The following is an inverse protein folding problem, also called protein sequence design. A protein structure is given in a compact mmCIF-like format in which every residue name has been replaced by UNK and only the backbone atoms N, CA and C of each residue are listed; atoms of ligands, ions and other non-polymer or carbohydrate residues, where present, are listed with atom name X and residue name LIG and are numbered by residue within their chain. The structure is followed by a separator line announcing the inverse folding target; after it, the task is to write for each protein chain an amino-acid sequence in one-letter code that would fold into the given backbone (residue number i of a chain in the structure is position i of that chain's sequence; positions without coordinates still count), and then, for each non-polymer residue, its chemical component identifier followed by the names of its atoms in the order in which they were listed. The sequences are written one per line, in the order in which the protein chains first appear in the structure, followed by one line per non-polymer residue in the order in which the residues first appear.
data_IF_953844522848
#
_entry.id   IF_953844522848
#
_cell.length_a   1.000
_cell.length_b   1.000
_cell.length_c   1.000
_cell.angle_alpha   90.00
_cell.angle_beta   90.00
_cell.angle_gamma   90.00
#
_symmetry.space_group_name_H-M   'P 1'
#
loop_
_entity.id
_entity.type
_entity.pdbx_description
1 polymer ?
#
# COMPACT_ATOMS: atom_id res chain seq x y z
N UNK A 1 8.71 25.26 4.29
CA UNK A 1 8.04 25.74 3.13
C UNK A 1 6.82 24.58 2.45
N UNK A 2 5.57 25.57 2.33
CA UNK A 2 4.83 23.92 2.36
C UNK A 2 4.54 23.25 1.13
N UNK A 3 5.40 23.66 -0.11
CA UNK A 3 5.67 22.68 -1.33
C UNK A 3 5.75 21.05 -0.50
N UNK A 4 6.76 21.22 -0.03
CA UNK A 4 7.28 19.92 0.56
C UNK A 4 6.15 19.00 1.12
N UNK A 5 5.53 19.22 2.18
CA UNK A 5 4.36 19.00 3.04
C UNK A 5 3.55 18.18 1.95
N UNK A 6 3.32 19.25 0.83
CA UNK A 6 2.18 18.70 -0.85
C UNK A 6 2.85 17.87 -1.24
N UNK A 7 4.05 17.48 -1.76
CA UNK A 7 4.92 17.00 -2.34
C UNK A 7 5.01 15.25 -1.92
N UNK A 8 5.11 15.05 -0.32
CA UNK A 8 4.93 13.90 0.47
C UNK A 8 3.57 13.57 0.54
N UNK A 9 2.63 14.59 0.44
CA UNK A 9 1.46 14.01 0.26
C UNK A 9 1.36 13.30 -0.76
N UNK A 10 1.33 14.10 -2.18
CA UNK A 10 1.03 13.52 -3.35
C UNK A 10 1.94 11.94 -3.53
N UNK A 11 2.95 11.92 -2.82
CA UNK A 11 3.53 10.50 -3.25
C UNK A 11 2.68 9.56 -2.67
N UNK A 12 2.74 9.74 -1.56
CA UNK A 12 1.82 8.48 -0.28
C UNK A 12 0.72 8.76 -1.26
N UNK A 13 -0.21 9.36 -1.83
CA UNK A 13 -1.55 8.93 -2.18
C UNK A 13 -1.08 8.05 -3.49
N UNK A 14 -0.10 8.60 -4.29
CA UNK A 14 0.37 7.73 -5.35
C UNK A 14 0.93 5.94 -5.03
N UNK A 15 1.28 5.97 -3.93
CA UNK A 15 1.50 4.69 -3.47
C UNK A 15 0.39 3.54 -2.84
N UNK A 16 -0.28 4.70 -2.75
CA UNK A 16 -1.58 3.86 -2.07
C UNK A 16 -2.42 3.28 -3.23
N UNK A 17 -2.53 4.80 -4.03
CA UNK A 17 -2.88 4.18 -6.03
C UNK A 17 -2.44 3.35 -6.27
N UNK A 18 -1.16 3.01 -6.41
CA UNK A 18 -0.45 1.76 -6.91
C UNK A 18 -0.69 0.63 -6.23
N UNK A 19 -1.05 1.01 -5.15
CA UNK A 19 -1.33 -1.13 -4.32
C UNK A 19 -2.78 -1.17 -4.70
N UNK A 20 -3.11 -0.31 -4.67
CA UNK A 20 -5.16 -0.58 -5.21
C UNK A 20 -5.24 -1.61 -6.39
N UNK A 21 -4.24 -0.65 -7.43
CA UNK A 21 -4.52 -1.28 -9.08
C UNK A 21 -3.40 -3.01 -8.32
N UNK A 22 -2.53 -3.12 -8.39
CA UNK A 22 -1.76 -3.90 -7.57
C UNK A 22 -2.40 -5.55 -7.26
N UNK A 23 -3.19 -4.59 -6.23
CA UNK A 23 -4.04 -5.64 -5.98
C UNK A 23 -5.50 -6.15 -6.26
N UNK A 24 -6.39 -5.24 -7.21
CA UNK A 24 -7.79 -5.15 -7.70
C UNK A 24 -7.32 -5.86 -8.91
N UNK A 25 -6.17 -6.15 -9.96
CA UNK A 25 -6.16 -6.01 -11.02
C UNK A 25 -5.09 -6.79 -11.24
N UNK A 26 -3.70 -6.93 -10.62
CA UNK A 26 -2.78 -7.95 -11.17
C UNK A 26 -2.31 -9.01 -9.96
N UNK A 27 -3.17 -8.41 -9.12
CA UNK A 27 -3.00 -9.76 -7.94
C UNK A 27 -4.60 -10.82 -8.18
N UNK A 28 -5.51 -10.21 -8.72
CA UNK A 28 -6.78 -10.95 -8.49
C UNK A 28 -6.32 -11.46 -10.24
N UNK A 29 -6.01 -11.01 -11.04
CA UNK A 29 -5.76 -11.91 -12.44
C UNK A 29 -4.55 -12.74 -12.34
N UNK A 30 -3.68 -12.97 -11.41
CA UNK A 30 -3.00 -13.83 -11.12
C UNK A 30 -3.14 -14.98 -10.30
N UNK A 31 -4.25 -15.09 -9.22
CA UNK A 31 -5.14 -15.64 -8.10
C UNK A 31 -6.05 -16.68 -9.31
N UNK A 32 -6.81 -16.18 -10.22
CA UNK A 32 -7.35 -16.65 -11.01
C UNK A 32 -6.92 -17.54 -12.35
N UNK A 33 -5.82 -17.45 -12.78
CA UNK A 33 -4.95 -17.53 -13.69
C UNK A 33 -3.92 -18.57 -13.21
N UNK A 34 -3.38 -18.80 -11.91
CA UNK A 34 -3.19 -19.42 -11.28
C UNK A 34 -4.60 -20.97 -10.66
N UNK A 35 -5.28 -20.53 -10.45
CA UNK A 35 -6.23 -21.75 -10.26
C UNK A 35 -6.60 -22.64 -11.50
N UNK A 36 -6.70 -22.04 -12.38
CA UNK A 36 -7.02 -22.51 -13.67
C UNK A 36 -6.04 -23.28 -14.51
N UNK A 37 -4.75 -22.93 -14.12
CA UNK A 37 -3.57 -23.71 -13.94
C UNK A 37 -3.42 -25.03 -13.42
N UNK A 38 -3.68 -24.80 -11.92
CA UNK A 38 -3.58 -26.04 -11.02
C UNK A 38 -4.38 -27.34 -11.15
N UNK A 39 -5.71 -26.69 -12.16
CA UNK A 39 -7.15 -27.74 -12.76
C UNK A 39 -6.39 -28.56 -13.63
N UNK A 40 -5.20 -28.01 -14.50
CA UNK A 40 -4.69 -28.92 -15.97
C UNK A 40 -3.64 -29.79 -15.71
N UNK A 41 -2.51 -29.19 -14.51
CA UNK A 41 -1.61 -30.28 -14.35
C UNK A 41 -1.20 -29.85 -12.76
N UNK A 42 -0.73 -30.96 -12.21
CA UNK A 42 0.19 -31.08 -10.72
C UNK A 42 1.24 -30.12 -10.66
N UNK A 43 2.42 -30.13 -11.96
CA UNK A 43 3.84 -29.79 -12.32
C UNK A 43 3.10 -27.94 -12.71
N UNK A 44 1.80 -27.72 -13.42
CA UNK A 44 1.89 -26.18 -13.51
C UNK A 44 0.92 -25.28 -11.98
N UNK A 45 0.88 -26.49 -11.07
CA UNK A 45 0.88 -25.73 -9.32
C UNK A 45 2.07 -24.93 -9.53
N UNK A 46 3.14 -24.76 -9.58
CA UNK A 46 4.17 -23.89 -9.37
C UNK A 46 4.22 -22.86 -9.78
N UNK A 47 3.76 -22.10 -10.50
CA UNK A 47 3.70 -21.15 -11.07
C UNK A 47 1.86 -20.37 -10.83
N UNK A 48 1.65 -20.00 -9.76
CA UNK A 48 0.84 -18.85 -9.21
C UNK A 48 -0.80 -19.36 -8.32
N UNK A 49 -0.31 -21.02 -8.32
CA UNK A 49 -1.91 -21.55 -7.51
C UNK A 49 -1.61 -21.38 -5.77
N UNK A 50 -0.14 -20.53 -5.33
CA UNK A 50 -0.29 -20.21 -4.23
C UNK A 50 0.09 -18.45 -4.05
N UNK A 51 -0.90 -17.95 -4.75
CA UNK A 51 -1.17 -16.52 -4.72
C UNK A 51 -1.86 -16.29 -3.80
N UNK A 52 -1.80 -16.09 -2.10
CA UNK A 52 -2.61 -15.70 -1.26
C UNK A 52 -2.86 -14.60 -0.59
N UNK A 53 -4.00 -13.99 -1.70
CA UNK A 53 -4.64 -12.95 -1.65
C UNK A 53 -4.57 -12.15 -0.28
N UNK A 54 -5.17 -12.50 0.73
CA UNK A 54 -5.24 -12.36 1.82
C UNK A 54 -4.15 -11.85 2.74
N UNK A 55 -2.98 -12.58 2.09
CA UNK A 55 -1.71 -12.56 2.93
C UNK A 55 -0.66 -11.35 2.56
N UNK A 56 -0.82 -11.01 0.93
CA UNK A 56 -0.56 -10.17 0.33
C UNK A 56 -1.37 -8.64 1.23
N UNK A 57 -2.54 -8.78 0.96
CA UNK A 57 -3.47 -7.75 1.33
C UNK A 57 -3.20 -7.55 2.64
N UNK A 58 -2.43 -7.94 3.71
CA UNK A 58 -2.23 -7.64 5.13
C UNK A 58 -0.91 -7.00 4.97
N UNK A 59 0.13 -7.45 4.20
CA UNK A 59 1.53 -7.18 3.78
C UNK A 59 1.40 -6.04 3.44
N UNK A 60 0.60 -5.63 2.69
CA UNK A 60 0.33 -4.53 1.84
C UNK A 60 -0.02 -3.11 3.23
N UNK A 61 -1.04 -4.00 3.98
CA UNK A 61 -1.45 -2.66 4.56
C UNK A 61 -0.99 -2.54 5.74
N UNK A 62 0.40 -3.37 6.20
CA UNK A 62 1.02 -2.98 7.26
C UNK A 62 2.57 -2.18 6.44
N UNK A 63 2.68 -2.05 5.61
CA UNK A 63 3.59 -1.62 4.36
C UNK A 63 2.94 -0.07 4.59
N UNK A 64 1.91 0.32 3.83
CA UNK A 64 0.90 1.18 3.69
C UNK A 64 1.14 2.19 5.30
N UNK A 65 0.52 1.71 6.25
CA UNK A 65 1.27 2.35 7.45
C UNK A 65 2.26 2.64 7.67
N UNK A 66 3.56 1.67 7.76
CA UNK A 66 4.03 2.17 8.27
C UNK A 66 5.42 3.32 7.58
N UNK A 67 4.97 3.45 6.09
CA UNK A 67 5.53 4.28 4.76
C UNK A 67 4.48 5.89 5.37
N UNK A 68 2.60 5.91 5.73
CA UNK A 68 2.46 7.34 6.32
C UNK A 68 2.51 7.90 7.05
N UNK A 69 3.18 6.71 7.80
CA UNK A 69 3.81 6.92 9.15
C UNK A 69 5.19 7.66 9.30
N UNK A 70 5.94 7.36 8.67
CA UNK A 70 7.34 7.80 8.59
C UNK A 70 7.57 9.08 7.51
N UNK A 71 6.27 8.47 6.36
CA UNK A 71 6.55 9.99 5.36
C UNK A 71 6.08 11.34 5.74
N UNK A 72 5.07 11.13 7.36
CA UNK A 72 4.40 12.08 8.13
C UNK A 72 5.80 12.63 9.08
N UNK A 73 6.28 12.17 9.02
CA UNK A 73 7.55 12.96 10.24
C UNK A 73 8.70 13.86 8.89
N UNK A 74 8.92 12.86 8.21
CA UNK A 74 9.72 13.56 7.01
C UNK A 74 9.05 14.52 6.31
N UNK A 75 7.70 15.04 6.52
CA UNK A 75 6.97 15.86 5.51
C UNK A 75 6.99 17.01 6.94
N UNK A 76 7.16 16.19 8.45
CA UNK A 76 7.03 17.66 9.30
C UNK A 76 8.86 18.36 9.13
N UNK A 77 10.01 17.48 9.35
CA UNK A 77 11.16 17.89 8.91
C UNK A 77 11.22 19.18 7.70
N UNK A 78 10.97 18.68 6.98
CA UNK A 78 11.07 19.83 5.36
C UNK A 78 10.13 20.63 5.90
N UNK A 79 8.77 20.31 6.07
CA UNK A 79 7.61 21.69 6.22
C UNK A 79 8.11 22.65 7.26
N UNK A 80 8.67 22.04 8.26
CA UNK A 80 8.18 23.17 9.83
C UNK A 80 9.41 22.71 10.19
N UNK A 81 11.00 22.34 9.89
CA UNK A 81 12.23 22.09 10.64
C UNK A 81 12.14 21.14 11.80
N UNK A 82 10.92 20.72 12.13
CA UNK A 82 11.00 19.83 13.36
C UNK A 82 10.30 18.64 13.22
N UNK A 83 10.85 17.39 13.05
CA UNK A 83 10.18 16.21 13.40
C UNK A 83 8.61 16.18 14.24
N UNK A 84 8.69 16.55 15.55
CA UNK A 84 7.65 16.32 16.31
C UNK A 84 6.00 17.40 15.76
N UNK A 85 6.57 18.25 14.73
CA UNK A 85 5.62 18.96 13.87
C UNK A 85 4.97 17.90 12.96
N UNK A 86 5.78 16.81 12.59
CA UNK A 86 5.15 15.85 11.02
C UNK A 86 4.42 14.87 11.66
N UNK A 87 4.34 14.64 13.55
CA UNK A 87 3.15 13.88 14.08
C UNK A 87 1.93 13.78 13.24
N UNK A 88 1.10 15.45 13.06
CA UNK A 88 -0.47 15.63 12.68
C UNK A 88 -0.47 15.12 11.36
N UNK A 89 0.80 14.94 10.23
CA UNK A 89 0.78 14.61 8.89
C UNK A 89 0.81 13.12 9.01
N UNK A 90 1.71 12.18 9.84
CA UNK A 90 1.81 11.15 10.22
C UNK A 90 0.81 10.43 10.21
N UNK A 91 -0.51 11.06 11.35
CA UNK A 91 -1.73 10.80 11.83
C UNK A 91 -2.61 11.09 10.38
N UNK A 92 -2.50 11.53 9.85
CA UNK A 92 -3.25 11.83 8.86
C UNK A 92 -3.48 10.71 7.54
N UNK A 93 -1.91 10.80 7.06
CA UNK A 93 -1.74 10.01 6.46
C UNK A 93 -1.68 7.92 6.52
N UNK A 94 -1.80 7.88 8.24
CA UNK A 94 -1.99 6.43 8.63
C UNK A 94 -3.27 6.50 8.77
N UNK A 95 -4.26 7.09 8.94
CA UNK A 95 -5.74 6.98 8.55
C UNK A 95 -6.29 7.29 6.98
N UNK A 96 -5.76 7.46 6.25
CA UNK A 96 -6.33 7.72 4.69
C UNK A 96 -5.51 5.79 4.52
N UNK A 97 -4.53 5.28 5.28
CA UNK A 97 -3.64 4.09 5.02
C UNK A 97 -4.98 3.43 5.21
N UNK A 98 -5.64 3.73 6.20
CA UNK A 98 -6.05 2.52 7.16
C UNK A 98 -7.60 2.77 6.70
N UNK A 99 -8.24 3.94 6.14
CA UNK A 99 -9.38 4.01 5.31
C UNK A 99 -9.45 3.03 4.22
N UNK A 100 -8.31 3.13 3.16
CA UNK A 100 -8.16 2.42 2.26
C UNK A 100 -8.11 1.30 2.08
N UNK A 101 -7.42 0.43 2.88
CA UNK A 101 -7.21 -0.54 3.03
C UNK A 101 -8.37 -1.66 3.77
N UNK A 102 -9.43 -1.00 4.26
CA UNK A 102 -10.75 -1.36 5.23
C UNK A 102 -11.61 -1.40 3.92
N UNK A 103 -11.96 -0.29 3.20
CA UNK A 103 -13.00 0.18 2.16
C UNK A 103 -13.09 -0.52 1.48
N UNK A 104 -11.85 -0.07 0.48
CA UNK A 104 -11.71 -0.17 -1.02
C UNK A 104 -10.68 -1.34 -1.19
N UNK A 105 -10.13 -2.03 -0.15
CA UNK A 105 -9.13 -3.57 -0.48
C UNK A 105 -9.90 -4.29 0.43
#
# INVERSE_FOLDING_TARGET
MLIYIVIVFIAFMVFVFVIYILVTTFLSVMATAGAAAAETSAAASSFGANVDLPLYTRLFTHAAILQGLFSGFVAGQMGEGRAIAGLKYSVIMVLIAWVMFRFFI
#
